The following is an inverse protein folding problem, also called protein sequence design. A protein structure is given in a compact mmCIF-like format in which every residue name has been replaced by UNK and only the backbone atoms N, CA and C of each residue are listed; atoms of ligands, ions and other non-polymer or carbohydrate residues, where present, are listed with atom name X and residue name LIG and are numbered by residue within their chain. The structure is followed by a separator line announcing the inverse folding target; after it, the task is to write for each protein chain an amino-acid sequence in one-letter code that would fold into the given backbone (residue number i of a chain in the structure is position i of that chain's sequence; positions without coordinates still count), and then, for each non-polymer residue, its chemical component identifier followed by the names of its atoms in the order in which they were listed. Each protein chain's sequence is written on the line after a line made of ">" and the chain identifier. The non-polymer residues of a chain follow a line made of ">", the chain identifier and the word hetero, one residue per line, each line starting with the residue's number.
data_IF_872362901076
#
_entry.id   IF_872362901076
#
_cell.length_a   1.000
_cell.length_b   1.000
_cell.length_c   1.000
_cell.angle_alpha   90.00
_cell.angle_beta   90.00
_cell.angle_gamma   90.00
#
_symmetry.space_group_name_H-M   'P 1'
#
loop_
_entity.id
_entity.type
_entity.pdbx_description
1 polymer ?
#
# COMPACT_ATOMS: atom_id res chain seq x y z
N UNK A 1 7.06 -1.20 14.74
CA UNK A 1 6.35 -0.89 13.83
C UNK A 1 4.97 -0.80 14.00
N UNK A 2 3.84 0.36 14.10
CA UNK A 2 2.25 0.87 14.27
C UNK A 2 2.03 0.63 13.03
N UNK A 3 0.66 -0.09 12.69
CA UNK A 3 0.13 -0.70 11.25
C UNK A 3 -1.61 0.22 11.79
N UNK A 4 -2.17 1.07 10.90
CA UNK A 4 -2.95 1.76 10.64
C UNK A 4 -3.47 1.27 9.27
N UNK A 5 -5.20 1.15 8.85
CA UNK A 5 -5.58 1.25 7.72
C UNK A 5 -7.21 1.94 7.94
N UNK A 6 -7.77 2.52 6.30
CA UNK A 6 -8.89 3.04 6.21
C UNK A 6 -9.16 2.76 4.68
N UNK A 7 -10.17 2.19 5.26
CA UNK A 7 -10.64 2.10 3.76
C UNK A 7 -11.67 3.33 3.18
N UNK A 8 -11.65 3.93 1.98
CA UNK A 8 -11.75 5.09 1.07
C UNK A 8 -12.23 5.27 0.17
N UNK A 9 -13.51 4.97 0.13
CA UNK A 9 -14.14 5.28 -1.87
C UNK A 9 -13.89 6.83 -2.19
N UNK A 10 -12.62 6.29 -3.23
CA UNK A 10 -12.85 7.64 -4.11
C UNK A 10 -13.75 7.95 -5.08
N UNK A 11 -14.68 8.97 -5.13
CA UNK A 11 -15.29 9.39 -5.97
C UNK A 11 -14.94 9.98 -7.10
N UNK A 12 -15.22 9.77 -8.04
CA UNK A 12 -14.97 10.09 -9.22
C UNK A 12 -15.96 11.26 -9.96
N UNK A 13 -15.08 12.71 -10.04
CA UNK A 13 -15.57 13.69 -10.86
C UNK A 13 -16.84 13.27 -12.05
N UNK A 14 -16.18 12.77 -12.77
CA UNK A 14 -16.86 12.34 -14.23
C UNK A 14 -16.77 10.36 -14.03
N UNK A 15 -17.85 10.01 -14.70
CA UNK A 15 -17.85 8.41 -14.76
C UNK A 15 -16.44 8.12 -15.58
N UNK A 16 -15.81 7.00 -15.66
CA UNK A 16 -14.42 6.60 -15.88
C UNK A 16 -14.84 5.31 -16.83
N UNK A 17 -14.94 5.01 -18.31
CA UNK A 17 -14.99 3.93 -19.01
C UNK A 17 -14.20 3.35 -19.35
N UNK A 18 -13.77 2.52 -19.35
CA UNK A 18 -13.00 1.53 -20.28
C UNK A 18 -13.32 -0.09 -20.63
N UNK A 19 -13.46 -0.54 -22.15
CA UNK A 19 -13.77 -1.73 -22.46
C UNK A 19 -15.54 -1.70 -22.15
N UNK A 20 -16.09 -3.10 -21.65
CA UNK A 20 -16.84 -2.72 -20.99
C UNK A 20 -17.72 -2.52 -19.50
N UNK A 21 -16.59 -2.08 -18.70
CA UNK A 21 -16.54 -1.14 -17.28
C UNK A 21 -16.89 0.34 -17.16
N UNK A 22 -17.63 0.36 -16.99
CA UNK A 22 -17.88 2.01 -16.19
C UNK A 22 -17.92 2.26 -14.62
N UNK A 23 -17.08 3.06 -14.11
CA UNK A 23 -17.33 3.15 -12.89
C UNK A 23 -17.26 4.57 -12.40
N UNK A 24 -18.14 5.47 -11.62
CA UNK A 24 -18.17 6.68 -10.55
C UNK A 24 -17.33 6.51 -9.51
N UNK A 25 -16.54 5.45 -9.05
CA UNK A 25 -16.14 5.48 -7.91
C UNK A 25 -14.97 4.31 -7.68
N UNK A 26 -13.90 4.49 -6.93
CA UNK A 26 -12.47 3.44 -6.75
C UNK A 26 -12.49 3.36 -5.49
N UNK A 27 -12.29 1.91 -4.91
CA UNK A 27 -11.85 1.71 -3.42
C UNK A 27 -10.55 1.93 -3.64
N UNK A 28 -10.32 2.50 -2.44
CA UNK A 28 -8.84 2.51 -1.77
C UNK A 28 -9.12 2.17 -0.21
N UNK A 29 -7.65 1.62 -0.40
CA UNK A 29 -7.17 1.11 0.93
C UNK A 29 -5.95 2.07 1.53
N UNK A 30 -6.17 2.82 2.48
CA UNK A 30 -5.05 3.97 3.23
C UNK A 30 -4.40 3.37 4.04
N UNK A 31 -3.27 3.15 4.01
CA UNK A 31 -2.12 2.89 4.70
C UNK A 31 -1.16 4.15 5.67
N UNK A 32 -1.30 3.72 6.93
CA UNK A 32 -0.55 4.52 7.49
C UNK A 32 0.46 3.85 8.33
N UNK A 33 1.82 4.17 8.27
CA UNK A 33 2.73 3.36 9.04
C UNK A 33 3.59 4.25 10.46
N UNK A 34 3.66 3.95 11.57
CA UNK A 34 4.35 4.71 12.30
C UNK A 34 5.77 3.95 12.82
N UNK A 35 7.02 4.65 12.49
CA UNK A 35 8.12 3.77 12.95
C UNK A 35 8.81 4.67 13.56
N UNK A 36 9.59 4.93 14.59
CA UNK A 36 10.48 5.53 15.54
C UNK A 36 10.14 6.83 15.48
N UNK A 37 8.89 7.14 15.75
CA UNK A 37 7.87 8.53 15.38
C UNK A 37 7.89 8.68 14.27
N UNK A 38 8.34 8.80 13.00
CA UNK A 38 7.99 8.86 11.75
C UNK A 38 6.65 8.15 11.42
N UNK A 39 5.55 8.75 10.61
CA UNK A 39 4.78 8.45 9.83
C UNK A 39 5.18 9.00 8.66
N UNK A 40 4.49 7.20 8.12
CA UNK A 40 4.52 7.62 6.41
C UNK A 40 3.14 6.64 5.82
N UNK A 41 2.81 7.27 4.56
CA UNK A 41 1.50 7.06 4.08
C UNK A 41 1.63 6.19 2.76
N UNK A 42 0.55 5.19 2.53
CA UNK A 42 0.69 4.50 1.13
C UNK A 42 -0.76 4.45 1.27
N UNK A 43 -1.14 3.86 -0.09
CA UNK A 43 -2.01 3.71 -0.96
C UNK A 43 -2.21 2.29 -2.10
N UNK A 44 -3.35 1.57 -1.68
CA UNK A 44 -3.66 0.60 -2.55
C UNK A 44 -5.09 1.15 -3.16
N UNK A 45 -5.02 1.06 -4.55
CA UNK A 45 -5.95 1.09 -5.32
C UNK A 45 -6.58 -0.16 -5.88
N UNK A 46 -7.91 -0.25 -5.48
CA UNK A 46 -8.33 -1.71 -5.76
C UNK A 46 -9.65 -1.98 -6.90
N UNK A 47 -9.14 -0.96 -8.24
CA UNK A 47 -9.77 -1.56 -9.21
C UNK A 47 -10.76 -2.61 -9.44
N UNK A 48 -11.97 -2.27 -9.79
CA UNK A 48 -12.57 -3.75 -9.47
C UNK A 48 -12.50 -5.11 -10.16
N UNK A 49 -12.10 -4.71 -11.79
CA UNK A 49 -11.79 -5.88 -12.51
C UNK A 49 -10.12 -6.19 -12.42
N UNK A 50 -9.44 -5.85 -11.43
CA UNK A 50 -8.12 -6.20 -11.08
C UNK A 50 -7.89 -7.42 -10.26
N UNK A 51 -9.18 -7.44 -9.57
CA UNK A 51 -9.02 -8.72 -8.44
C UNK A 51 -8.66 -8.38 -7.17
N UNK A 52 -8.39 -7.19 -7.05
CA UNK A 52 -8.11 -6.82 -5.34
C UNK A 52 -9.59 -6.63 -4.85
N UNK A 53 -9.46 -6.67 -3.34
CA UNK A 53 -10.64 -5.59 -2.66
C UNK A 53 -10.49 -5.60 -1.03
N UNK A 54 -11.00 -5.10 -0.64
CA UNK A 54 -10.63 -4.65 0.97
C UNK A 54 -10.72 -5.89 1.91
N UNK A 55 -10.93 -6.80 1.43
CA UNK A 55 -11.14 -8.05 1.98
C UNK A 55 -9.91 -8.84 1.67
N UNK A 56 -9.22 -8.61 0.48
CA UNK A 56 -7.89 -9.36 0.22
C UNK A 56 -6.98 -8.64 0.93
N UNK A 57 -6.93 -7.44 0.74
CA UNK A 57 -6.22 -6.65 1.32
C UNK A 57 -6.00 -6.34 2.63
N UNK A 58 -6.93 -6.62 3.45
CA UNK A 58 -7.36 -7.06 5.19
C UNK A 58 -6.29 -8.16 5.25
N UNK A 59 -6.69 -9.32 4.44
CA UNK A 59 -6.09 -10.72 4.48
C UNK A 59 -4.78 -10.70 4.31
N UNK A 60 -4.19 -10.16 2.89
CA UNK A 60 -2.80 -9.79 3.22
C UNK A 60 -1.78 -9.02 4.24
N UNK A 61 -2.49 -7.53 4.84
CA UNK A 61 -1.73 -7.45 5.66
C UNK A 61 -2.12 -7.80 7.31
N UNK A 62 -2.76 -9.05 7.16
CA UNK A 62 -2.43 -9.66 8.60
C UNK A 62 -1.44 -10.76 8.84
N UNK A 63 -0.75 -11.03 7.09
CA UNK A 63 0.46 -11.91 6.95
C UNK A 63 1.70 -11.48 6.98
N UNK A 64 1.46 -10.16 7.09
CA UNK A 64 2.78 -9.23 7.13
C UNK A 64 3.14 -9.30 8.69
N UNK A 65 4.54 -9.94 8.96
CA UNK A 65 5.62 -9.43 10.09
C UNK A 65 5.99 -8.23 9.99
N UNK A 66 5.50 -7.65 10.45
CA UNK A 66 6.29 -5.71 10.62
C UNK A 66 7.51 -5.60 10.92
N UNK A 67 7.66 -6.54 12.08
CA UNK A 67 8.93 -6.52 13.02
C UNK A 67 10.05 -6.81 12.16
N UNK A 68 9.88 -7.47 10.76
CA UNK A 68 11.14 -7.75 10.00
C UNK A 68 11.53 -6.31 8.92
N UNK A 69 11.05 -5.30 9.36
CA UNK A 69 10.98 -3.64 8.54
C UNK A 69 11.84 -3.05 9.48
N UNK A 70 12.98 -2.79 9.37
CA UNK A 70 13.92 -1.85 10.30
C UNK A 70 14.94 -1.44 9.51
N UNK A 71 15.02 0.24 9.73
CA UNK A 71 15.84 0.55 9.25
C UNK A 71 17.32 0.62 9.09
N UNK A 72 18.19 0.36 8.16
CA UNK A 72 17.79 0.89 6.78
C UNK A 72 17.40 -0.22 6.12
N UNK A 73 16.10 0.53 5.48
CA UNK A 73 15.21 -0.44 4.83
C UNK A 73 16.32 -1.15 3.53
N UNK A 74 16.13 -2.41 3.57
CA UNK A 74 16.49 -3.37 2.23
C UNK A 74 15.26 -3.97 1.13
N UNK A 75 14.91 -3.12 0.55
CA UNK A 75 13.44 -2.77 -0.22
C UNK A 75 13.79 -4.21 -1.18
N UNK A 76 14.92 -4.56 -1.82
CA UNK A 76 14.84 -6.04 -2.40
C UNK A 76 14.64 -7.10 -1.56
N UNK A 77 14.78 -7.05 -0.50
CA UNK A 77 14.62 -7.90 0.65
C UNK A 77 13.38 -7.91 1.30
N UNK A 78 12.54 -6.96 1.43
CA UNK A 78 10.89 -6.31 1.55
C UNK A 78 10.40 -7.27 0.50
N UNK A 79 10.75 -6.44 -1.07
CA UNK A 79 9.53 -7.20 -1.73
C UNK A 79 9.50 -8.73 -1.91
N UNK A 80 10.53 -8.98 -2.22
CA UNK A 80 10.65 -10.84 -1.92
C UNK A 80 9.79 -11.04 -0.64
N UNK A 81 10.28 -10.72 0.47
CA UNK A 81 9.49 -11.13 1.70
C UNK A 81 7.90 -10.64 1.31
N UNK A 82 7.74 -9.90 1.12
CA UNK A 82 6.14 -9.74 0.61
C UNK A 82 5.40 -10.54 -0.63
N UNK A 83 6.56 -11.00 -1.56
CA UNK A 83 5.95 -12.24 -2.36
C UNK A 83 5.80 -13.43 -1.77
N UNK A 84 6.92 -13.74 -0.96
CA UNK A 84 6.67 -14.43 -0.55
C UNK A 84 5.12 -15.31 0.74
N UNK A 85 4.51 -14.29 0.62
CA UNK A 85 3.63 -14.49 1.36
C UNK A 85 2.45 -14.98 0.62
N UNK A 86 2.35 -14.22 -0.08
CA UNK A 86 0.96 -14.75 -0.95
C UNK A 86 1.41 -14.33 -2.80
N UNK A 87 0.83 -14.85 -3.55
CA UNK A 87 1.12 -14.45 -5.12
C UNK A 87 -0.01 -13.68 -5.14
N UNK A 88 0.28 -12.70 -6.51
CA UNK A 88 -0.30 -11.25 -6.73
C UNK A 88 -0.49 -10.20 -5.60
N UNK A 89 -1.55 -9.34 -5.38
CA UNK A 89 -1.97 -8.44 -4.42
C UNK A 89 -0.53 -7.50 -4.64
N UNK A 90 -0.71 -7.00 -5.97
CA UNK A 90 0.13 -5.83 -6.54
C UNK A 90 -0.27 -4.34 -5.94
N UNK A 91 -1.61 -4.29 -5.41
CA UNK A 91 -1.65 -3.11 -5.02
C UNK A 91 -1.55 -2.55 -3.50
N UNK A 92 -1.96 -3.95 -2.58
CA UNK A 92 -1.63 -3.74 -1.25
C UNK A 92 0.14 -3.96 -0.58
N UNK A 93 0.84 -4.68 -1.61
CA UNK A 93 1.99 -4.73 -1.57
C UNK A 93 2.88 -3.18 -1.97
N UNK A 94 2.08 -2.67 -3.10
CA UNK A 94 2.50 -1.27 -3.08
C UNK A 94 2.15 -0.46 -2.69
N UNK A 95 0.74 -0.34 -1.65
CA UNK A 95 0.50 0.51 -0.61
C UNK A 95 2.02 0.47 0.67
N UNK A 96 1.99 -0.84 0.94
CA UNK A 96 3.62 -1.03 1.82
C UNK A 96 5.02 -0.34 1.40
N UNK A 97 5.02 -0.41 0.07
CA UNK A 97 6.52 -0.25 -0.36
C UNK A 97 6.35 1.65 -0.58
N UNK A 98 5.30 2.21 -1.18
CA UNK A 98 5.17 3.47 -0.64
C UNK A 98 4.95 4.24 0.58
N UNK A 99 4.49 3.61 1.74
CA UNK A 99 4.52 4.11 3.09
C UNK A 99 5.86 4.06 3.68
N UNK A 100 6.83 2.76 3.05
CA UNK A 100 8.39 2.57 3.32
C UNK A 100 9.17 3.82 3.06
N UNK A 101 8.72 4.14 1.86
CA UNK A 101 9.60 5.01 1.06
C UNK A 101 9.38 6.31 1.50
N UNK A 102 7.93 6.77 2.33
CA UNK A 102 8.23 8.39 2.54
C UNK A 102 8.61 8.05 3.54
N UNK A 103 8.80 7.14 4.80
CA UNK A 103 9.45 6.80 6.13
C UNK A 103 10.51 6.93 5.76
N UNK A 104 11.24 6.45 4.66
CA UNK A 104 12.60 6.45 4.11
C UNK A 104 13.08 7.43 3.61
N UNK A 105 11.96 8.77 2.89
CA UNK A 105 13.03 10.20 2.28
C UNK A 105 12.81 10.87 3.73
N UNK A 106 11.99 10.71 4.78
CA UNK A 106 11.70 11.26 6.46
C UNK A 106 12.71 10.98 7.00
N UNK A 107 13.18 10.18 7.12
CA UNK A 107 14.61 9.47 8.05
C UNK A 107 15.42 10.53 7.37
N UNK A 108 15.68 10.19 5.98
CA UNK A 108 16.75 10.65 5.13
C UNK A 108 16.53 12.27 4.99
N UNK A 109 15.53 13.05 5.58
CA UNK A 109 15.35 14.47 5.26
C UNK A 109 15.64 14.49 3.84
N UNK A 110 14.99 13.98 2.54
CA UNK A 110 15.23 13.90 1.25
C UNK A 110 13.88 13.44 0.32
N UNK A 111 13.02 14.19 -0.76
CA UNK A 111 12.42 13.57 -1.08
C UNK A 111 12.74 12.47 -2.16
N UNK A 112 11.69 11.58 -1.94
CA UNK A 112 11.74 10.05 -2.75
C UNK A 112 12.33 9.96 -4.13
N UNK A 113 12.69 10.93 -4.81
CA UNK A 113 13.59 10.99 -5.98
C UNK A 113 15.00 11.14 -5.94
N UNK A 114 15.34 11.45 -5.15
CA UNK A 114 17.02 11.59 -4.67
C UNK A 114 17.15 10.34 -3.93
#
# INVERSE_FOLDING_TARGET
>A
MKISCKQFELELKHPFSISKFTRTSTPLMLLKLQYEGVTGYGEASMVPYMGESYESANAFLKLVDWSKFKHPFNFKEIIAYLDSLAPGQPAIKAAIDIALNDINGKILNKPCYE
#
